data_IF_911725611936
#
_entry.id   IF_911725611936
#
_cell.length_a   1.000
_cell.length_b   1.000
_cell.length_c   1.000
_cell.angle_alpha   90.00
_cell.angle_beta   90.00
_cell.angle_gamma   90.00
#
_symmetry.space_group_name_H-M   'P 1'
#
loop_
_entity.id
_entity.type
_entity.pdbx_description
1 polymer ?
#
# COMPACT_ATOMS: atom_id res chain seq x y z
N UNK A 1 -18.83 -16.59 -3.45
CA UNK A 1 -19.80 -15.55 -3.61
C UNK A 1 -19.25 -14.00 -4.35
N UNK A 2 -20.03 -13.68 -5.16
CA UNK A 2 -19.53 -12.66 -6.38
C UNK A 2 -19.73 -11.26 -5.89
N UNK A 3 -18.63 -10.06 -5.74
CA UNK A 3 -18.88 -8.78 -5.51
C UNK A 3 -18.66 -8.54 -7.09
N UNK A 4 -19.28 -7.56 -7.45
CA UNK A 4 -19.28 -6.67 -8.49
C UNK A 4 -19.01 -5.55 -8.18
N UNK A 5 -17.91 -4.80 -8.51
CA UNK A 5 -17.32 -3.02 -8.33
C UNK A 5 -17.04 -2.71 -9.66
N UNK A 6 -17.39 -1.23 -9.84
CA UNK A 6 -18.05 -0.66 -10.55
C UNK A 6 -16.34 0.53 -10.37
N UNK A 7 -15.28 0.21 -11.46
CA UNK A 7 -14.31 1.12 -11.17
C UNK A 7 -14.43 1.91 -12.15
N UNK A 8 -13.87 3.43 -11.81
CA UNK A 8 -13.52 4.43 -12.84
C UNK A 8 -12.35 4.21 -13.84
N UNK A 9 -13.03 4.65 -15.18
CA UNK A 9 -11.77 4.84 -16.31
C UNK A 9 -10.44 5.35 -15.72
N UNK A 10 -10.20 6.20 -15.06
CA UNK A 10 -8.94 6.46 -14.79
C UNK A 10 -8.16 5.35 -13.64
N UNK A 11 -9.03 4.86 -13.42
CA UNK A 11 -8.17 3.66 -12.41
C UNK A 11 -8.09 2.16 -13.03
N UNK A 12 -9.24 1.83 -13.87
CA UNK A 12 -9.24 0.74 -14.45
C UNK A 12 -7.75 0.00 -15.20
N UNK A 13 -7.09 1.10 -15.35
CA UNK A 13 -5.49 1.01 -16.05
C UNK A 13 -4.67 -0.10 -14.66
N UNK A 14 -4.68 0.06 -13.90
CA UNK A 14 -4.46 -0.41 -13.18
C UNK A 14 -4.71 -2.27 -12.11
N UNK A 15 -5.99 -2.65 -12.63
CA UNK A 15 -6.50 -3.73 -12.16
C UNK A 15 -6.45 -4.71 -12.95
N UNK A 16 -5.79 -5.37 -12.11
CA UNK A 16 -5.88 -7.04 -12.95
C UNK A 16 -6.21 -8.14 -12.24
N UNK A 17 -6.56 -9.47 -13.17
CA UNK A 17 -6.86 -10.86 -12.15
C UNK A 17 -5.96 -10.93 -11.31
N UNK A 18 -6.08 -11.68 -9.75
CA UNK A 18 -5.31 -11.95 -9.19
C UNK A 18 -5.12 -10.88 -7.78
N UNK A 19 -5.67 -9.82 -8.07
CA UNK A 19 -5.09 -8.57 -7.24
C UNK A 19 -5.78 -9.17 -5.89
N UNK A 20 -5.60 -9.14 -4.89
CA UNK A 20 -6.15 -8.98 -3.43
C UNK A 20 -7.19 -7.96 -3.19
N UNK A 21 -8.04 -8.03 -2.58
CA UNK A 21 -9.28 -7.14 -2.61
C UNK A 21 -9.84 -7.67 -1.21
N UNK A 22 -10.46 -6.00 -0.21
CA UNK A 22 -10.51 -6.21 1.20
C UNK A 22 -11.70 -5.10 0.75
N UNK A 23 -12.89 -5.60 1.40
CA UNK A 23 -13.97 -4.72 1.32
C UNK A 23 -15.03 -4.95 2.53
N UNK A 24 -15.78 -3.80 3.12
CA UNK A 24 -16.68 -3.84 4.08
C UNK A 24 -17.95 -3.91 3.56
N UNK A 25 -19.21 -4.25 4.13
CA UNK A 25 -20.63 -3.77 3.56
C UNK A 25 -21.35 -3.47 4.97
N UNK A 26 -22.42 -2.73 4.69
CA UNK A 26 -22.87 -1.51 5.19
C UNK A 26 -24.03 -2.66 6.60
N UNK A 27 -24.15 -3.66 6.42
CA UNK A 27 -24.82 -4.36 7.47
C UNK A 27 -23.64 -4.89 8.30
N UNK A 28 -22.46 -5.21 8.28
CA UNK A 28 -20.95 -5.43 8.99
C UNK A 28 -19.76 -4.55 8.61
N UNK A 29 -20.06 -3.37 9.34
CA UNK A 29 -19.11 -2.01 9.13
C UNK A 29 -17.62 -2.62 10.42
N UNK A 30 -17.98 -3.34 11.10
CA UNK A 30 -16.54 -3.86 11.85
C UNK A 30 -16.00 -4.77 11.03
N UNK A 31 -16.41 -5.56 10.26
CA UNK A 31 -15.82 -6.63 9.64
C UNK A 31 -15.52 -6.49 8.33
N UNK A 32 -14.26 -7.07 8.14
CA UNK A 32 -13.72 -6.61 6.98
C UNK A 32 -13.44 -8.01 6.19
N UNK A 33 -14.33 -8.63 5.17
CA UNK A 33 -13.98 -9.13 4.35
C UNK A 33 -12.57 -9.37 3.14
N UNK A 34 -12.39 -10.35 2.95
CA UNK A 34 -11.22 -10.40 1.64
C UNK A 34 -11.76 -11.07 0.58
N UNK A 35 -11.16 -10.81 -0.95
CA UNK A 35 -11.42 -11.47 -1.71
C UNK A 35 -10.74 -11.18 -2.58
N UNK A 36 -10.70 -11.84 -4.55
CA UNK A 36 -9.49 -11.82 -5.27
C UNK A 36 -9.91 -11.22 -6.56
N UNK A 37 -9.78 -10.75 -7.48
CA UNK A 37 -9.85 -10.47 -8.68
C UNK A 37 -10.13 -11.62 -9.84
N UNK A 38 -11.27 -11.71 -10.50
CA UNK A 38 -11.05 -13.18 -10.60
C UNK A 38 -11.66 -12.68 -12.48
N UNK A 39 -12.33 -11.25 -12.69
CA UNK A 39 -12.64 -11.27 -14.22
C UNK A 39 -12.56 -9.21 -14.21
N UNK A 40 -11.92 -8.83 -14.75
CA UNK A 40 -12.17 -7.08 -15.61
C UNK A 40 -13.02 -7.19 -16.36
N UNK A 41 -14.00 -6.82 -16.69
CA UNK A 41 -15.01 -6.95 -17.94
C UNK A 41 -14.50 -5.85 -19.13
N UNK A 42 -14.67 -6.11 -20.40
CA UNK A 42 -13.82 -4.95 -20.22
C UNK A 42 -15.11 -4.13 -21.57
N UNK A 43 -16.24 -4.37 -21.39
CA UNK A 43 -17.76 -3.29 -21.58
C UNK A 43 -17.61 -2.43 -20.43
N UNK A 44 -17.86 -1.10 -21.16
CA UNK A 44 -18.10 -0.34 -20.09
C UNK A 44 -19.14 0.51 -20.07
N UNK A 45 -19.60 1.26 -18.67
CA UNK A 45 -21.26 1.20 -18.75
C UNK A 45 -20.75 3.02 -18.42
N UNK A 46 -22.01 3.49 -18.86
CA UNK A 46 -21.76 5.19 -18.99
C UNK A 46 -23.08 5.55 -18.43
N UNK A 47 -23.25 5.94 -17.19
CA UNK A 47 -24.60 6.69 -16.16
C UNK A 47 -23.57 7.48 -15.68
N UNK A 48 -24.62 9.22 -16.42
CA UNK A 48 -24.29 10.24 -15.85
C UNK A 48 -22.96 10.95 -15.90
N UNK A 49 -22.89 10.91 -17.52
CA UNK A 49 -21.54 11.25 -18.31
C UNK A 49 -20.49 10.24 -17.16
N UNK A 50 -20.82 9.38 -16.25
CA UNK A 50 -19.02 8.94 -15.65
C UNK A 50 -19.36 7.72 -16.12
N UNK A 51 -18.13 7.27 -16.72
CA UNK A 51 -17.55 5.99 -17.28
C UNK A 51 -16.98 4.81 -16.29
N UNK A 52 -17.95 3.77 -16.16
CA UNK A 52 -17.02 2.40 -14.75
C UNK A 52 -17.16 1.04 -15.92
N UNK A 53 -16.33 0.35 -15.32
CA UNK A 53 -15.72 -0.58 -15.84
C UNK A 53 -16.00 -1.71 -14.27
N UNK A 54 -16.89 -2.74 -14.90
CA UNK A 54 -17.32 -3.76 -13.73
C UNK A 54 -16.14 -4.96 -13.45
N UNK A 55 -15.72 -4.91 -12.06
CA UNK A 55 -14.44 -5.99 -11.98
C UNK A 55 -15.43 -6.64 -11.04
N UNK A 56 -14.85 -8.35 -11.59
CA UNK A 56 -15.81 -9.24 -10.94
C UNK A 56 -14.68 -9.60 -9.36
N UNK A 57 -15.28 -10.01 -8.27
CA UNK A 57 -14.38 -10.43 -7.20
C UNK A 57 -14.84 -11.35 -6.39
N UNK A 58 -14.17 -12.54 -6.65
CA UNK A 58 -14.51 -13.73 -6.00
C UNK A 58 -14.05 -13.42 -4.26
N UNK A 59 -15.22 -13.69 -3.42
CA UNK A 59 -15.40 -13.72 -1.90
C UNK A 59 -15.63 -15.35 -1.55
N UNK A 60 -15.36 -15.59 -0.35
CA UNK A 60 -15.82 -16.71 0.51
C UNK A 60 -17.03 -16.30 1.29
N UNK A 61 -17.63 -16.76 1.32
CA UNK A 61 -18.48 -16.92 2.55
C UNK A 61 -19.05 -17.91 3.30
N UNK A 62 -18.35 -18.33 4.01
CA UNK A 62 -18.55 -19.90 4.80
C UNK A 62 -19.55 -19.79 5.62
N UNK A 63 -19.91 -18.08 6.09
CA UNK A 63 -20.40 -18.01 7.18
C UNK A 63 -22.07 -17.72 7.01
N UNK A 64 -21.89 -17.27 5.69
CA UNK A 64 -23.36 -16.79 5.05
C UNK A 64 -23.79 -15.66 5.39
N UNK A 65 -22.96 -15.01 5.83
CA UNK A 65 -23.35 -13.27 5.85
C UNK A 65 -23.46 -12.47 5.18
N UNK A 66 -22.93 -12.52 4.16
CA UNK A 66 -22.70 -11.59 2.75
C UNK A 66 -24.01 -12.27 2.63
N UNK A 67 -25.08 -11.50 1.79
CA UNK A 67 -26.25 -11.57 0.79
C UNK A 67 -26.12 -11.09 -0.31
N UNK A 68 -26.93 -11.31 -1.28
CA UNK A 68 -27.40 -10.82 -2.41
C UNK A 68 -28.21 -9.38 -2.73
N UNK A 69 -27.29 -7.76 -2.87
CA UNK A 69 -28.13 -6.98 -3.01
C UNK A 69 -27.83 -6.17 -1.60
N UNK A 70 -25.93 -6.27 -1.14
CA UNK A 70 -25.73 -5.69 0.06
C UNK A 70 -24.58 -4.97 -0.76
N UNK A 71 -24.52 -3.68 -0.40
CA UNK A 71 -23.54 -2.75 -0.98
C UNK A 71 -22.49 -2.87 -0.02
N UNK A 72 -21.14 -2.71 -0.64
CA UNK A 72 -19.96 -2.71 -0.01
C UNK A 72 -19.08 -1.90 -0.70
N UNK A 73 -17.78 -1.47 0.08
CA UNK A 73 -17.21 -0.77 -0.59
C UNK A 73 -15.77 -1.11 -0.26
N UNK A 74 -15.42 -0.98 -1.68
CA UNK A 74 -14.58 -2.19 -1.88
C UNK A 74 -12.78 -1.80 -2.69
N UNK A 75 -11.72 -2.11 -1.73
CA UNK A 75 -10.52 -1.48 -1.64
C UNK A 75 -9.78 -2.70 -2.44
N UNK A 76 -8.94 -2.24 -3.27
CA UNK A 76 -8.38 -3.51 -4.65
C UNK A 76 -6.93 -3.02 -4.46
N UNK A 77 -6.18 -4.19 -3.75
CA UNK A 77 -4.41 -3.66 -3.59
C UNK A 77 -3.84 -3.78 -5.22
N UNK A 78 -3.38 -2.45 -5.73
CA UNK A 78 -3.15 -2.54 -7.33
C UNK A 78 -1.36 -2.77 -7.22
N UNK A 79 -0.67 -2.54 -5.97
CA UNK A 79 0.77 -2.75 -5.61
C UNK A 79 0.55 -3.27 -4.31
N UNK A 80 1.00 -4.89 -4.09
CA UNK A 80 1.90 -5.23 -2.64
C UNK A 80 3.24 -5.83 -2.58
N UNK A 81 3.54 -5.16 -1.95
CA UNK A 81 5.27 -5.86 -1.06
C UNK A 81 5.35 -6.57 -0.29
N UNK A 82 5.87 -7.60 -0.80
CA UNK A 82 6.24 -8.69 0.50
C UNK A 82 7.28 -9.04 0.87
N UNK A 83 7.86 -8.85 2.30
CA UNK A 83 9.19 -9.61 2.51
C UNK A 83 10.16 -7.67 1.91
N UNK A 84 9.25 -6.88 2.28
CA UNK A 84 10.53 -5.63 2.22
C UNK A 84 10.73 -4.89 3.57
N UNK A 85 11.93 -4.34 3.65
CA UNK A 85 12.29 -3.37 4.82
C UNK A 85 11.61 -2.87 4.94
N UNK A 86 10.78 -2.14 6.29
CA UNK A 86 10.15 -0.81 6.33
C UNK A 86 10.74 0.08 6.84
N UNK A 87 10.94 1.25 6.54
CA UNK A 87 11.42 3.09 7.72
C UNK A 87 10.73 3.39 8.05
N UNK A 88 10.74 3.86 9.12
CA UNK A 88 9.58 4.84 9.40
C UNK A 88 9.47 6.11 8.86
N UNK A 89 8.90 7.15 8.42
CA UNK A 89 9.34 8.19 7.50
C UNK A 89 10.01 9.52 8.48
N UNK A 90 9.93 9.77 9.75
CA UNK A 90 10.97 10.10 10.51
C UNK A 90 12.31 9.57 10.18
N UNK A 91 12.73 8.36 10.13
CA UNK A 91 14.20 8.04 9.75
C UNK A 91 14.86 8.53 8.54
N UNK A 92 13.78 8.95 7.87
CA UNK A 92 14.06 10.19 6.29
C UNK A 92 14.80 11.05 6.41
N UNK A 93 13.94 12.08 7.84
CA UNK A 93 14.50 13.73 8.39
C UNK A 93 15.51 13.44 9.31
N UNK A 94 15.83 11.96 9.64
CA UNK A 94 16.60 12.38 10.87
C UNK A 94 17.58 12.98 10.21
N UNK A 95 18.19 13.73 10.77
CA UNK A 95 20.22 14.18 11.13
C UNK A 95 20.71 13.77 12.96
N UNK A 96 21.87 13.51 12.87
CA UNK A 96 22.11 13.69 14.18
C UNK A 96 22.88 14.67 14.35
N UNK A 97 22.64 15.61 15.69
CA UNK A 97 23.46 16.83 15.93
C UNK A 97 24.64 16.54 16.36
N UNK A 98 26.21 16.90 15.96
CA UNK A 98 27.04 16.41 16.23
C UNK A 98 27.87 16.85 17.42
N UNK A 99 27.63 18.13 18.14
CA UNK A 99 27.27 18.41 19.45
C UNK A 99 27.30 17.46 20.80
N UNK A 100 25.92 16.86 20.15
CA UNK A 100 24.92 15.90 21.14
C UNK A 100 25.83 14.26 21.05
N UNK A 101 26.17 13.93 19.83
CA UNK A 101 26.62 12.73 19.35
C UNK A 101 28.23 12.91 20.07
N UNK A 102 29.41 13.76 20.17
CA UNK A 102 30.48 13.69 20.65
C UNK A 102 29.92 13.70 22.28
N UNK A 103 29.14 14.55 23.00
CA UNK A 103 28.87 14.65 24.35
C UNK A 103 28.35 13.02 24.69
N UNK A 104 27.83 12.15 23.97
CA UNK A 104 27.20 10.74 24.41
C UNK A 104 28.38 9.85 23.84
N UNK A 105 29.99 10.73 23.27
CA UNK A 105 30.44 9.22 23.10
C UNK A 105 30.26 8.84 21.42
N UNK A 106 29.26 9.23 20.79
CA UNK A 106 29.11 8.35 19.47
C UNK A 106 29.91 8.87 18.22
N UNK A 107 30.29 8.10 17.94
CA UNK A 107 31.34 8.33 16.78
C UNK A 107 30.32 8.19 15.17
N UNK A 108 30.15 9.32 14.72
CA UNK A 108 29.31 9.85 13.38
C UNK A 108 30.88 9.38 11.94
N UNK A 109 29.76 8.22 11.05
CA UNK A 109 30.68 8.14 9.81
C UNK A 109 29.35 8.35 8.35
N UNK A 110 29.21 9.80 8.39
CA UNK A 110 28.97 9.92 7.23
C UNK A 110 29.21 9.53 5.72
N UNK A 111 28.49 9.19 4.57
CA UNK A 111 28.60 9.45 3.31
C UNK A 111 28.40 9.98 2.32
N UNK A 112 29.17 10.56 1.99
CA UNK A 112 28.82 11.27 0.61
C UNK A 112 28.28 10.78 -0.43
N UNK A 113 26.83 11.04 -0.73
CA UNK A 113 25.53 10.18 -1.64
C UNK A 113 25.48 11.78 -2.12
N UNK A 114 25.51 11.40 -3.86
CA UNK A 114 24.81 12.46 -4.63
C UNK A 114 23.16 11.76 -4.58
N UNK A 115 22.16 13.30 -4.14
CA UNK A 115 20.99 13.46 -3.83
C UNK A 115 19.92 13.09 -4.86
N UNK A 116 19.78 11.54 -5.01
CA UNK A 116 18.93 11.46 -6.23
C UNK A 116 17.42 11.54 -5.81
N UNK A 117 16.75 11.62 -6.44
CA UNK A 117 15.17 11.58 -5.99
C UNK A 117 14.46 9.93 -5.37
N UNK A 118 15.57 9.36 -5.36
CA UNK A 118 15.26 7.53 -5.82
C UNK A 118 15.98 7.04 -4.23
N UNK A 119 17.19 7.92 -4.48
CA UNK A 119 18.01 7.74 -3.22
C UNK A 119 18.12 8.58 -2.10
N UNK A 120 17.83 7.74 -0.96
CA UNK A 120 17.85 8.62 0.78
C UNK A 120 18.88 8.03 1.08
N UNK A 121 19.24 8.72 2.12
CA UNK A 121 20.14 8.08 3.54
C UNK A 121 19.52 7.62 4.81
N UNK A 122 19.32 6.51 5.55
CA UNK A 122 19.52 6.85 6.93
C UNK A 122 20.41 6.51 8.17
N UNK A 123 20.18 6.91 9.28
CA UNK A 123 21.48 6.47 9.88
C UNK A 123 20.98 5.46 10.92
N UNK A 124 21.92 4.36 10.75
CA UNK A 124 21.77 2.96 11.82
C UNK A 124 22.37 2.96 12.95
N UNK A 125 22.30 2.55 13.85
CA UNK A 125 22.67 2.82 15.74
C UNK A 125 23.35 1.24 15.42
N UNK A 126 24.94 1.09 15.70
CA UNK A 126 25.56 -0.14 16.21
C UNK A 126 26.74 0.33 16.89
N UNK A 127 26.09 -0.01 18.05
CA UNK A 127 26.79 0.32 19.51
C UNK A 127 26.80 1.72 19.47
N UNK A 128 28.08 2.65 19.98
CA UNK A 128 28.47 3.31 19.92
C UNK A 128 28.85 4.31 18.84
N UNK A 129 28.11 3.90 17.63
CA UNK A 129 28.78 4.19 15.93
C UNK A 129 27.16 4.72 15.63
N UNK A 130 27.40 5.62 14.66
CA UNK A 130 26.33 6.27 14.19
C UNK A 130 26.66 5.78 12.11
N UNK A 131 26.02 5.14 11.65
CA UNK A 131 26.71 4.71 10.04
C UNK A 131 25.62 5.25 9.41
N UNK A 132 26.07 6.38 8.82
CA UNK A 132 25.23 6.89 7.58
C UNK A 132 25.15 5.65 6.73
N UNK A 133 23.66 5.08 5.84
CA UNK A 133 23.38 4.65 4.79
C UNK A 133 22.59 4.64 3.70
N UNK A 134 23.05 4.42 2.39
CA UNK A 134 22.18 4.93 1.53
C UNK A 134 20.57 3.85 1.63
N UNK A 135 19.99 3.98 1.37
CA UNK A 135 18.35 3.45 0.94
C UNK A 135 17.81 3.52 -0.20
N UNK A 136 17.55 2.75 -1.26
CA UNK A 136 16.98 3.15 -2.12
C UNK A 136 15.59 3.16 -1.74
N UNK A 137 14.61 3.71 -2.01
CA UNK A 137 13.33 3.92 -1.72
C UNK A 137 12.55 3.49 -3.02
N UNK A 138 11.62 2.49 -2.70
CA UNK A 138 10.51 1.69 -3.91
C UNK A 138 8.89 2.25 -3.46
N UNK A 139 8.99 3.19 -4.33
CA UNK A 139 7.29 3.52 -4.23
C UNK A 139 6.54 1.94 -4.74
#
# INVERSE_FOLDING_TARGET
MQVIADVDEADIGEIREGQRVTFTVDAYRNDAFEGVVTQVRLEATVESNVVTYEVVISAPNPDLKLKPGLTATVSIYTLEKNNVLTIPPKALKFMPDQALAEANGIVLKPIHVDNSALQKTVWVKNGQTLEEKEVQLSL
#
